data_IF_531976996704
#
_entry.id   IF_531976996704
#
_cell.length_a   1.000
_cell.length_b   1.000
_cell.length_c   1.000
_cell.angle_alpha   90.00
_cell.angle_beta   90.00
_cell.angle_gamma   90.00
#
_symmetry.space_group_name_H-M   'P 1'
#
loop_
_entity.id
_entity.type
_entity.pdbx_description
1 polymer ?
#
# COMPACT_ATOMS: atom_id res chain seq x y z
N UNK A 1 -17.21 5.13 17.72
CA UNK A 1 -16.16 5.10 16.35
C UNK A 1 -15.87 6.43 16.49
N UNK A 2 -15.53 7.23 16.70
CA UNK A 2 -15.36 9.05 16.76
C UNK A 2 -14.65 9.02 15.45
N UNK A 3 -15.57 10.40 14.83
CA UNK A 3 -14.19 10.65 13.30
C UNK A 3 -12.75 10.81 13.33
N UNK A 4 -12.48 11.14 14.68
CA UNK A 4 -11.27 11.32 14.96
C UNK A 4 -10.78 9.89 14.95
N UNK A 5 -11.23 8.95 14.91
CA UNK A 5 -10.75 7.16 14.66
C UNK A 5 -10.35 7.17 13.01
N UNK A 6 -11.19 7.78 12.26
CA UNK A 6 -11.49 7.93 10.47
C UNK A 6 -10.15 9.04 10.53
N UNK A 7 -10.38 10.01 10.53
CA UNK A 7 -9.14 10.91 10.63
C UNK A 7 -7.77 10.41 10.83
N UNK A 8 -7.62 9.74 11.92
CA UNK A 8 -6.43 8.97 12.40
C UNK A 8 -6.16 8.19 11.05
N UNK A 9 -6.82 7.27 11.05
CA UNK A 9 -6.54 6.19 10.24
C UNK A 9 -6.32 6.74 8.17
N UNK A 10 -6.74 8.42 8.14
CA UNK A 10 -6.62 8.80 7.00
C UNK A 10 -4.82 9.63 6.96
N UNK A 11 -4.79 9.98 8.46
CA UNK A 11 -3.38 10.56 8.59
C UNK A 11 -2.20 9.36 9.05
N UNK A 12 -2.53 8.28 9.15
CA UNK A 12 -2.07 7.33 9.57
C UNK A 12 -0.85 6.94 8.19
N UNK A 13 0.35 7.71 8.48
CA UNK A 13 1.30 7.15 7.48
C UNK A 13 1.28 5.78 7.52
N UNK A 14 1.03 5.01 7.03
CA UNK A 14 0.87 3.45 6.47
C UNK A 14 2.40 3.80 5.70
N UNK A 15 3.37 2.66 6.77
CA UNK A 15 4.45 2.43 5.95
C UNK A 15 4.13 2.07 4.39
N UNK A 16 5.67 2.30 3.67
CA UNK A 16 5.48 1.38 2.63
C UNK A 16 5.08 0.55 2.47
N UNK A 17 5.74 -0.59 3.60
CA UNK A 17 5.18 -1.99 3.60
C UNK A 17 3.61 -2.25 4.00
N UNK A 18 3.16 -1.49 4.93
CA UNK A 18 1.91 -1.59 5.18
C UNK A 18 0.65 -1.30 4.02
N UNK A 19 1.28 0.00 3.20
CA UNK A 19 0.31 0.21 1.93
C UNK A 19 0.94 -0.98 1.00
N UNK A 20 2.26 -1.82 0.64
CA UNK A 20 1.47 -2.48 0.20
C UNK A 20 0.83 -3.84 0.34
N UNK A 21 0.94 -4.07 1.63
CA UNK A 21 -0.05 -5.63 2.16
C UNK A 21 -1.51 -4.97 1.55
N UNK A 22 -1.52 -4.02 1.92
CA UNK A 22 -3.55 -3.53 1.71
C UNK A 22 -3.73 -3.55 0.60
N UNK A 23 -2.52 -2.85 -0.17
CA UNK A 23 -3.18 -3.06 -2.35
C UNK A 23 -3.25 -4.74 -2.43
N UNK A 24 -2.54 -5.68 -1.88
CA UNK A 24 -2.18 -6.46 -2.02
C UNK A 24 -3.99 -7.37 -1.88
N UNK A 25 -4.51 -6.88 -0.59
CA UNK A 25 -5.15 -7.73 -0.04
C UNK A 25 -6.65 -7.20 -0.75
N UNK A 26 -6.47 -5.97 -0.95
CA UNK A 26 -7.56 -5.43 -2.06
C UNK A 26 -7.86 -5.95 -3.32
N UNK A 27 -6.72 -6.01 -3.96
CA UNK A 27 -6.42 -6.82 -5.49
C UNK A 27 -7.08 -8.44 -5.28
N UNK A 28 -6.96 -8.97 -4.10
CA UNK A 28 -7.47 -10.81 -4.20
C UNK A 28 -8.92 -10.77 -3.34
N UNK A 29 -9.18 -9.56 -3.10
CA UNK A 29 -10.98 -9.35 -2.63
C UNK A 29 -11.57 -9.09 -3.83
N UNK A 30 -10.91 -8.14 -4.71
CA UNK A 30 -11.96 -7.56 -6.09
C UNK A 30 -11.67 -8.90 -6.99
N UNK A 31 -10.76 -9.59 -7.18
CA UNK A 31 -10.74 -11.07 -7.82
C UNK A 31 -11.64 -12.09 -7.10
N UNK A 32 -11.82 -11.98 -5.64
CA UNK A 32 -12.57 -13.06 -4.98
C UNK A 32 -14.13 -12.58 -5.15
N UNK A 33 -13.99 -11.36 -5.41
CA UNK A 33 -15.69 -10.88 -5.31
C UNK A 33 -15.76 -11.05 -7.34
N UNK A 34 -14.99 -10.76 -8.05
CA UNK A 34 -15.25 -11.03 -9.93
C UNK A 34 -15.30 -9.43 -10.40
N UNK A 35 -15.01 -8.38 -9.47
CA UNK A 35 -14.46 -7.34 -9.90
C UNK A 35 -13.89 -6.86 -10.82
N UNK A 36 -14.04 -6.94 -11.98
CA UNK A 36 -13.04 -7.38 -13.06
C UNK A 36 -12.53 -5.33 -13.35
N UNK A 37 -13.31 -4.51 -13.10
CA UNK A 37 -13.09 -2.60 -13.63
C UNK A 37 -12.03 -2.68 -12.39
N UNK A 38 -12.38 -3.16 -11.34
CA UNK A 38 -11.47 -2.85 -9.66
C UNK A 38 -10.08 -2.80 -10.26
N UNK A 39 -10.09 -4.80 -10.54
CA UNK A 39 -8.80 -5.41 -10.56
C UNK A 39 -7.75 -4.32 -11.51
N UNK A 40 -7.62 -3.67 -12.51
CA UNK A 40 -6.98 -2.69 -13.32
C UNK A 40 -6.57 -1.58 -12.51
N UNK A 41 -7.37 -1.18 -11.94
CA UNK A 41 -6.86 -0.17 -11.15
C UNK A 41 -6.27 -0.38 -9.77
N UNK A 42 -6.72 -1.19 -9.34
CA UNK A 42 -6.17 -2.04 -7.77
C UNK A 42 -4.30 -2.57 -8.33
N UNK A 43 -4.34 -3.23 -9.56
CA UNK A 43 -3.18 -3.68 -9.55
C UNK A 43 -2.35 -2.35 -10.08
N UNK A 44 -2.32 -1.47 -10.96
CA UNK A 44 -1.70 -0.18 -10.68
C UNK A 44 -1.23 0.45 -9.34
N UNK A 45 -2.55 0.59 -9.07
CA UNK A 45 -2.15 0.95 -6.94
C UNK A 45 -1.00 0.20 -6.46
N UNK A 46 -1.30 -1.46 -6.45
CA UNK A 46 -0.04 -2.50 -6.41
C UNK A 46 1.28 -1.81 -6.41
N UNK A 47 1.56 -1.59 -8.13
CA UNK A 47 2.81 -1.61 -8.49
C UNK A 47 3.41 -0.68 -8.05
N UNK A 48 3.08 0.69 -8.02
CA UNK A 48 2.77 2.16 -7.52
C UNK A 48 3.41 1.88 -6.14
N UNK A 49 2.88 0.94 -5.19
CA UNK A 49 3.40 0.34 -3.60
C UNK A 49 4.01 -0.08 -3.45
N UNK A 50 4.58 -1.22 -4.50
CA UNK A 50 5.69 -1.93 -4.89
C UNK A 50 7.08 -1.24 -5.03
N UNK A 51 6.89 0.18 -5.93
CA UNK A 51 7.76 0.78 -5.92
C UNK A 51 7.97 1.52 -5.07
N UNK A 52 7.22 2.27 -4.27
CA UNK A 52 7.15 2.99 -3.04
C UNK A 52 8.11 2.07 -1.63
N UNK A 53 7.80 0.60 -1.51
CA UNK A 53 8.37 0.09 -0.78
C UNK A 53 9.97 -0.44 -1.25
N UNK A 54 10.22 -0.49 -2.26
CA UNK A 54 11.53 -0.98 -3.10
C UNK A 54 12.66 0.54 -2.78
N UNK A 55 12.28 1.73 -2.73
CA UNK A 55 12.28 2.78 -2.45
C UNK A 55 13.01 3.07 -1.08
N UNK A 56 12.01 2.73 -0.27
CA UNK A 56 12.78 2.53 0.65
C UNK A 56 13.21 2.25 1.67
N UNK A 57 13.19 0.68 1.12
CA UNK A 57 14.51 -0.24 2.06
C UNK A 57 15.51 0.22 1.43
N UNK A 58 15.69 0.53 0.01
CA UNK A 58 16.94 1.14 -0.58
C UNK A 58 18.27 2.42 -0.17
N UNK A 59 17.13 3.14 0.29
CA UNK A 59 17.87 4.36 0.78
C UNK A 59 17.77 3.40 2.20
N UNK A 60 17.42 2.09 3.19
CA UNK A 60 17.95 2.02 4.28
C UNK A 60 20.02 1.27 3.99
N UNK A 61 19.21 0.89 3.25
CA UNK A 61 21.00 0.32 2.38
C UNK A 61 22.20 1.48 2.02
N UNK A 62 21.70 2.39 1.66
CA UNK A 62 22.62 3.05 1.40
C UNK A 62 23.36 4.35 2.49
N UNK A 63 22.63 3.87 3.35
CA UNK A 63 22.80 4.71 4.85
C UNK A 63 24.16 4.17 5.39
N UNK A 64 24.08 2.65 5.63
CA UNK A 64 24.86 1.58 6.51
C UNK A 64 26.34 2.04 5.74
N UNK A 65 26.41 2.51 4.89
CA UNK A 65 28.14 2.41 4.19
C UNK A 65 28.93 4.27 4.45
N UNK A 66 28.11 4.96 5.68
CA UNK A 66 28.92 5.57 5.54
C UNK A 66 29.85 5.59 7.14
#
# INVERSE_FOLDING_TARGET
MDQADRLRELFDKKTPREKLIHCRDRVREAIRLGNQADIEILMAELEQAQIEFEKSNLYESVSDTG
#
